data_IF_199265883055
#
_entry.id   IF_199265883055
#
_cell.length_a   1.000
_cell.length_b   1.000
_cell.length_c   1.000
_cell.angle_alpha   90.00
_cell.angle_beta   90.00
_cell.angle_gamma   90.00
#
_symmetry.space_group_name_H-M   'P 1'
#
loop_
_entity.id
_entity.type
_entity.pdbx_description
1 polymer ?
#
# COMPACT_ATOMS: atom_id res chain seq x y z
N UNK A 1 -29.66 33.76 -53.32
CA UNK A 1 -28.69 32.55 -52.64
C UNK A 1 -26.97 32.85 -53.80
N UNK A 2 -26.33 33.04 -52.78
CA UNK A 2 -25.71 34.10 -53.48
C UNK A 2 -24.24 33.89 -54.09
N UNK A 3 -23.56 34.20 -55.25
CA UNK A 3 -22.32 34.11 -55.76
C UNK A 3 -21.29 34.01 -54.42
N UNK A 4 -21.58 35.02 -53.43
CA UNK A 4 -20.21 35.13 -52.26
C UNK A 4 -20.14 34.11 -51.61
N UNK A 5 -21.01 32.79 -51.41
CA UNK A 5 -21.01 32.37 -50.93
C UNK A 5 -19.47 30.90 -51.28
N UNK A 6 -19.87 30.89 -52.94
CA UNK A 6 -18.69 29.86 -54.04
C UNK A 6 -17.60 31.08 -53.62
N UNK A 7 -17.61 32.23 -53.77
CA UNK A 7 -16.10 32.77 -53.68
C UNK A 7 -15.75 32.92 -52.28
N UNK A 8 -15.51 32.46 -51.07
CA UNK A 8 -15.54 32.37 -49.86
C UNK A 8 -14.61 31.43 -49.86
N UNK A 9 -15.57 29.59 -50.06
CA UNK A 9 -14.78 29.14 -49.93
C UNK A 9 -13.07 28.60 -50.97
N UNK A 10 -13.33 28.94 -52.23
CA UNK A 10 -12.52 29.35 -53.13
C UNK A 10 -11.66 30.01 -52.42
N UNK A 11 -11.27 30.76 -51.95
CA UNK A 11 -10.30 32.11 -51.54
C UNK A 11 -9.60 31.45 -49.99
N UNK A 12 -10.45 30.39 -49.45
CA UNK A 12 -9.70 29.36 -47.87
C UNK A 12 -9.16 28.45 -48.80
N UNK A 13 -9.91 27.57 -49.60
CA UNK A 13 -8.47 26.62 -50.19
C UNK A 13 -7.17 26.99 -50.88
N UNK A 14 -7.31 28.39 -51.50
CA UNK A 14 -6.13 28.59 -51.94
C UNK A 14 -4.69 29.07 -50.56
N UNK A 15 -5.58 29.75 -49.73
CA UNK A 15 -5.06 30.03 -48.80
C UNK A 15 -4.33 28.76 -48.06
N UNK A 16 -5.39 27.63 -47.89
CA UNK A 16 -4.54 26.51 -47.41
C UNK A 16 -3.58 25.93 -48.19
N UNK A 17 -3.24 25.90 -49.05
CA UNK A 17 -2.70 25.62 -50.45
C UNK A 17 -1.04 26.02 -50.45
N UNK A 18 -1.22 27.71 -50.44
CA UNK A 18 -0.12 28.27 -49.79
C UNK A 18 0.81 28.63 -48.77
N UNK A 19 -0.11 28.02 -47.46
CA UNK A 19 0.28 27.79 -46.00
C UNK A 19 1.32 26.22 -45.85
N UNK A 20 0.73 25.54 -46.96
CA UNK A 20 1.50 24.02 -47.17
C UNK A 20 2.66 24.02 -47.71
N UNK A 21 2.62 24.63 -49.20
CA UNK A 21 3.95 25.15 -49.88
C UNK A 21 5.13 26.29 -49.03
N UNK A 22 4.52 26.96 -47.79
CA UNK A 22 5.62 27.58 -47.24
C UNK A 22 6.30 26.75 -45.80
N UNK A 23 5.15 25.71 -45.59
CA UNK A 23 5.81 25.45 -44.82
C UNK A 23 7.22 24.11 -44.99
N UNK A 24 6.55 23.72 -46.52
CA UNK A 24 7.92 22.58 -47.13
C UNK A 24 9.08 23.49 -47.20
N UNK A 25 8.49 24.72 -47.89
CA UNK A 25 9.98 25.72 -48.08
C UNK A 25 10.91 26.18 -46.87
N UNK A 26 10.36 26.15 -45.74
CA UNK A 26 10.79 25.99 -44.20
C UNK A 26 11.74 25.16 -43.86
N UNK A 27 11.27 23.84 -44.09
CA UNK A 27 11.86 22.72 -43.72
C UNK A 27 13.21 22.50 -44.76
N UNK A 28 12.87 22.75 -45.76
CA UNK A 28 14.16 23.06 -47.24
C UNK A 28 15.03 23.13 -46.65
N UNK A 29 15.20 24.95 -46.67
CA UNK A 29 16.40 25.89 -46.09
C UNK A 29 16.83 25.26 -44.34
N UNK A 30 16.59 24.23 -44.29
CA UNK A 30 17.48 24.22 -42.75
C UNK A 30 18.54 23.28 -42.77
N UNK A 31 19.14 22.56 -43.75
CA UNK A 31 19.60 21.70 -44.10
C UNK A 31 21.02 22.35 -45.40
N UNK A 32 21.52 23.17 -45.01
CA UNK A 32 23.15 23.78 -45.95
C UNK A 32 23.30 24.85 -44.86
N UNK A 33 25.22 24.52 -44.36
CA UNK A 33 25.94 25.54 -43.78
C UNK A 33 25.84 25.43 -42.28
N UNK A 34 26.67 24.61 -42.00
CA UNK A 34 27.61 25.24 -41.53
C UNK A 34 28.88 23.61 -40.76
N UNK A 35 29.85 24.10 -41.35
CA UNK A 35 30.94 22.86 -41.42
C UNK A 35 31.88 23.30 -39.86
N UNK A 36 32.52 22.18 -39.49
CA UNK A 36 33.79 22.40 -38.36
C UNK A 36 32.68 22.49 -36.84
N UNK A 37 32.38 21.41 -36.64
CA UNK A 37 32.12 21.13 -35.33
C UNK A 37 32.71 19.90 -34.72
N UNK A 38 33.73 19.78 -33.95
CA UNK A 38 34.41 18.16 -33.76
C UNK A 38 33.25 17.42 -33.10
N UNK A 39 32.75 16.03 -33.36
CA UNK A 39 31.78 15.74 -33.03
C UNK A 39 31.55 15.41 -31.28
N UNK A 40 30.71 16.83 -30.55
CA UNK A 40 30.52 15.72 -29.32
C UNK A 40 29.26 14.59 -29.37
N UNK A 41 30.37 13.56 -28.97
CA UNK A 41 29.52 12.26 -28.65
C UNK A 41 28.27 12.50 -27.86
N UNK A 42 27.15 12.56 -28.40
CA UNK A 42 25.77 12.65 -28.03
C UNK A 42 25.94 11.68 -26.82
N UNK A 43 25.77 11.69 -25.70
CA UNK A 43 25.98 10.63 -24.49
C UNK A 43 24.70 9.73 -25.27
N UNK A 44 25.17 8.28 -25.20
CA UNK A 44 24.58 6.96 -25.41
C UNK A 44 23.54 6.80 -25.32
N UNK A 45 22.23 7.38 -25.72
CA UNK A 45 20.78 7.39 -25.18
C UNK A 45 20.41 6.21 -24.84
N UNK A 46 20.46 5.66 -23.33
CA UNK A 46 20.13 4.47 -22.71
C UNK A 46 18.81 3.64 -23.39
N UNK A 47 19.09 2.60 -24.29
CA UNK A 47 17.85 1.93 -25.15
C UNK A 47 16.80 2.21 -23.71
N UNK A 48 15.66 2.66 -23.79
CA UNK A 48 15.04 3.02 -22.19
C UNK A 48 14.11 1.15 -23.11
N UNK A 49 14.47 0.37 -21.88
CA UNK A 49 13.13 -0.96 -22.32
C UNK A 49 12.27 -0.40 -22.35
N UNK A 50 11.17 -1.06 -23.23
CA UNK A 50 9.68 -0.44 -23.22
C UNK A 50 9.01 -1.05 -22.03
N UNK A 51 8.04 -0.32 -22.22
CA UNK A 51 6.98 -0.81 -21.14
C UNK A 51 6.31 -1.71 -20.79
N UNK A 52 6.11 -2.20 -19.84
CA UNK A 52 5.33 -3.77 -19.89
C UNK A 52 5.90 -5.00 -20.17
N UNK A 53 6.82 -5.13 -20.78
CA UNK A 53 7.56 -6.31 -21.45
C UNK A 53 9.11 -6.46 -20.71
N UNK A 54 8.80 -8.05 -21.25
CA UNK A 54 10.51 -9.10 -20.60
C UNK A 54 10.37 -8.59 -19.58
N UNK A 55 11.68 -8.01 -18.54
CA UNK A 55 12.20 -8.00 -17.17
C UNK A 55 11.26 -7.07 -16.77
N UNK A 56 9.70 -6.25 -16.71
CA UNK A 56 9.55 -5.79 -16.07
C UNK A 56 8.51 -6.98 -15.27
N UNK A 57 8.09 -8.17 -15.51
CA UNK A 57 8.03 -9.34 -15.05
C UNK A 57 8.85 -9.48 -14.08
N UNK A 58 9.77 -9.72 -14.11
CA UNK A 58 10.74 -10.51 -12.99
C UNK A 58 11.03 -9.14 -12.17
N UNK A 59 10.84 -7.88 -12.21
CA UNK A 59 10.33 -6.92 -11.14
C UNK A 59 9.46 -6.80 -10.32
N UNK A 60 8.51 -7.39 -11.01
CA UNK A 60 7.24 -8.11 -10.90
C UNK A 60 7.39 -8.36 -9.48
N UNK A 61 7.72 -9.65 -9.54
CA UNK A 61 8.09 -11.03 -8.98
C UNK A 61 9.09 -11.16 -7.66
N UNK A 62 9.87 -9.86 -8.12
CA UNK A 62 10.80 -9.36 -6.88
C UNK A 62 9.94 -8.58 -5.77
N UNK A 63 9.37 -7.50 -6.40
CA UNK A 63 8.54 -6.75 -5.83
C UNK A 63 7.51 -7.17 -4.89
N UNK A 64 7.07 -8.33 -5.67
CA UNK A 64 5.74 -9.26 -4.84
C UNK A 64 6.51 -9.79 -3.44
N UNK A 65 7.21 -10.75 -3.89
CA UNK A 65 7.96 -11.19 -2.65
C UNK A 65 8.95 -10.52 -1.62
N UNK A 66 9.47 -9.27 -2.02
CA UNK A 66 10.08 -8.16 -1.15
C UNK A 66 8.55 -7.84 -0.24
N UNK A 67 7.26 -7.47 -0.75
CA UNK A 67 6.20 -7.01 -0.33
C UNK A 67 5.61 -8.47 0.37
N UNK A 68 5.44 -9.10 -0.10
CA UNK A 68 5.03 -10.59 0.82
C UNK A 68 5.85 -10.63 1.97
N UNK A 69 6.71 -10.87 2.18
CA UNK A 69 7.72 -11.46 2.95
C UNK A 69 7.27 -9.82 4.20
N UNK A 70 7.57 -8.92 3.85
CA UNK A 70 7.28 -7.91 4.54
C UNK A 70 6.02 -7.02 5.58
N UNK A 71 5.20 -7.09 4.54
CA UNK A 71 3.92 -6.95 4.63
C UNK A 71 3.37 -7.91 5.50
N UNK A 72 3.69 -10.01 4.85
CA UNK A 72 3.16 -10.83 5.37
C UNK A 72 3.34 -11.11 6.84
N UNK A 73 5.43 -10.61 7.24
CA UNK A 73 5.49 -10.91 8.29
C UNK A 73 4.44 -9.63 9.46
N UNK A 74 3.89 -8.56 9.07
CA UNK A 74 2.93 -7.65 9.60
C UNK A 74 1.89 -8.45 10.06
N UNK A 75 1.22 -9.01 9.80
CA UNK A 75 0.18 -9.82 9.88
C UNK A 75 0.55 -11.01 10.82
N UNK A 76 1.83 -11.43 10.67
CA UNK A 76 1.88 -13.10 11.77
C UNK A 76 1.99 -12.20 12.64
N UNK A 77 2.66 -10.80 13.17
CA UNK A 77 2.87 -10.23 15.04
C UNK A 77 2.15 -10.26 15.76
N UNK A 78 0.56 -10.69 15.37
CA UNK A 78 -0.65 -11.22 15.97
C UNK A 78 -0.25 -12.43 16.78
N UNK A 79 0.30 -13.50 16.12
CA UNK A 79 -0.02 -14.55 16.53
C UNK A 79 1.45 -14.40 17.70
N UNK A 80 2.37 -13.93 17.39
CA UNK A 80 3.66 -13.19 19.08
C UNK A 80 2.64 -12.30 20.26
N UNK A 81 1.70 -11.60 19.59
CA UNK A 81 1.15 -10.79 20.44
C UNK A 81 0.11 -11.81 21.24
N UNK A 82 -0.53 -12.92 20.53
CA UNK A 82 -1.13 -13.76 21.63
C UNK A 82 0.05 -14.40 22.20
N UNK A 83 0.47 -14.96 21.87
CA UNK A 83 1.85 -15.54 22.67
C UNK A 83 2.27 -14.88 24.06
N UNK A 84 2.80 -14.10 23.55
CA UNK A 84 2.91 -13.08 24.45
C UNK A 84 2.25 -12.46 26.00
N UNK A 85 0.67 -12.64 25.29
CA UNK A 85 -0.19 -12.62 26.51
C UNK A 85 -0.36 -13.94 27.09
N UNK A 86 -0.11 -15.13 26.45
CA UNK A 86 -0.81 -16.27 27.03
C UNK A 86 0.29 -16.96 28.14
N UNK A 87 1.67 -16.59 27.61
CA UNK A 87 2.40 -17.37 28.00
C UNK A 87 3.79 -16.35 29.11
N UNK A 88 4.50 -15.59 28.33
CA UNK A 88 5.58 -14.86 29.02
C UNK A 88 5.18 -13.65 29.77
N UNK A 89 3.93 -12.68 29.54
CA UNK A 89 3.61 -11.06 29.88
C UNK A 89 2.39 -11.91 31.07
N UNK A 90 2.26 -12.66 31.55
CA UNK A 90 1.18 -13.10 31.96
C UNK A 90 0.67 -11.89 33.21
N UNK A 91 1.46 -11.43 33.74
CA UNK A 91 1.28 -10.37 34.79
C UNK A 91 1.13 -9.08 34.25
N UNK A 92 1.45 -8.87 32.89
CA UNK A 92 1.35 -7.28 32.30
C UNK A 92 -0.10 -7.34 32.08
N UNK A 93 -1.06 -5.64 32.12
CA UNK A 93 -1.74 -5.72 31.26
C UNK A 93 -2.02 -5.86 29.50
N UNK A 94 -2.95 -6.32 29.01
CA UNK A 94 -3.08 -6.86 27.38
C UNK A 94 -2.55 -5.34 26.98
N UNK A 95 -3.00 -4.42 27.04
CA UNK A 95 -2.91 -2.89 27.38
C UNK A 95 -1.50 -2.84 26.52
N UNK A 96 -0.68 -3.23 27.81
CA UNK A 96 0.95 -2.47 27.67
C UNK A 96 1.64 -3.73 27.17
N UNK A 97 1.40 -4.82 26.15
CA UNK A 97 1.67 -5.58 25.58
C UNK A 97 1.36 -5.31 24.32
N UNK A 98 0.14 -4.67 23.57
CA UNK A 98 -0.45 -4.71 22.27
C UNK A 98 0.60 -3.43 21.66
N UNK A 99 1.19 -2.50 22.69
CA UNK A 99 2.48 -1.14 22.17
C UNK A 99 3.16 -2.13 21.07
N UNK A 100 3.65 -3.34 21.27
CA UNK A 100 4.62 -3.84 20.70
C UNK A 100 4.18 -3.53 19.03
N UNK A 101 3.24 -4.43 19.46
CA UNK A 101 2.04 -4.49 17.73
C UNK A 101 2.21 -3.53 17.16
N UNK A 102 1.15 -2.51 17.99
CA UNK A 102 1.04 -1.22 17.81
C UNK A 102 1.89 0.03 17.05
N UNK A 103 2.85 -0.47 17.74
CA UNK A 103 4.30 0.62 17.00
C UNK A 103 5.23 0.29 15.70
N UNK A 104 5.01 -1.53 15.77
CA UNK A 104 5.26 -2.36 14.71
C UNK A 104 4.59 -1.92 13.37
N UNK A 105 3.28 -1.75 13.46
CA UNK A 105 2.31 -1.30 12.38
C UNK A 105 2.85 -0.22 12.15
N UNK A 106 2.59 0.93 13.03
CA UNK A 106 2.62 2.21 12.93
C UNK A 106 3.86 2.57 12.27
N UNK A 107 5.11 1.87 12.44
CA UNK A 107 6.22 2.30 12.16
C UNK A 107 6.47 1.80 10.88
N UNK A 108 6.15 0.61 10.27
CA UNK A 108 5.86 0.15 8.92
C UNK A 108 4.94 0.51 8.18
N UNK A 109 4.03 1.63 8.50
CA UNK A 109 3.35 2.45 7.55
C UNK A 109 4.25 3.82 7.40
N UNK A 110 4.42 4.16 8.34
CA UNK A 110 5.20 5.85 8.66
C UNK A 110 6.49 5.56 8.15
N UNK A 111 7.61 4.52 8.69
CA UNK A 111 9.03 4.95 8.49
C UNK A 111 9.10 4.99 6.95
N UNK A 112 8.00 4.60 6.03
CA UNK A 112 8.08 5.03 4.46
C UNK A 112 8.92 6.34 4.01
N UNK A 113 8.58 7.21 4.39
CA UNK A 113 8.27 8.71 4.40
C UNK A 113 10.07 8.75 4.14
N UNK A 114 11.60 8.30 5.10
CA UNK A 114 12.78 8.36 4.64
C UNK A 114 12.73 7.77 3.70
N UNK A 115 12.40 6.63 2.89
CA UNK A 115 12.63 5.95 1.79
C UNK A 115 13.09 6.57 0.38
N UNK A 116 12.19 7.93 -0.09
CA UNK A 116 12.46 8.83 -1.11
C UNK A 116 13.95 9.38 -0.54
N UNK A 117 14.11 10.10 0.47
CA UNK A 117 15.96 10.41 0.73
C UNK A 117 16.56 9.64 0.57
N UNK A 118 16.64 8.43 1.44
CA UNK A 118 17.81 7.53 1.04
C UNK A 118 17.66 6.90 -0.32
N UNK A 119 16.65 6.62 -0.88
CA UNK A 119 17.22 6.17 -2.48
C UNK A 119 17.85 7.46 -2.83
N UNK A 120 17.42 9.01 -3.14
CA UNK A 120 18.05 9.82 -3.37
C UNK A 120 19.81 9.80 -3.40
N UNK A 121 20.10 9.25 -2.03
CA UNK A 121 21.28 9.15 -1.90
C UNK A 121 22.75 7.80 -1.99
N UNK A 122 21.42 6.74 -1.94
CA UNK A 122 22.09 5.38 -2.13
C UNK A 122 21.81 4.59 -3.37
N UNK A 123 20.90 5.12 -3.54
CA UNK A 123 20.23 4.41 -5.41
C UNK A 123 19.44 3.21 -4.44
N UNK A 124 18.34 2.77 -5.31
CA UNK A 124 17.04 2.01 -5.34
C UNK A 124 17.66 1.02 -4.63
N UNK A 125 18.87 0.06 -4.92
CA UNK A 125 19.22 -1.18 -4.73
C UNK A 125 20.00 -1.44 -3.69
N UNK A 126 20.20 -0.42 -2.99
CA UNK A 126 21.26 -0.43 -2.20
C UNK A 126 20.12 -0.04 -1.06
N UNK A 127 19.27 1.22 -1.04
CA UNK A 127 17.97 1.47 -0.12
C UNK A 127 17.54 -0.17 -0.08
N UNK A 128 17.39 -0.88 -0.41
CA UNK A 128 16.28 -2.29 -0.39
C UNK A 128 17.52 -3.23 0.72
N UNK A 129 18.87 -3.21 0.28
CA UNK A 129 19.54 -3.72 0.89
C UNK A 129 19.69 -3.52 1.98
N UNK A 130 19.61 -1.94 2.57
CA UNK A 130 19.66 -1.87 4.08
C UNK A 130 18.43 -1.47 4.48
N UNK A 131 17.25 -1.94 3.84
CA UNK A 131 16.12 -2.12 4.95
C UNK A 131 15.95 -3.59 4.83
N UNK A 132 16.74 -4.67 4.14
CA UNK A 132 16.67 -5.95 4.44
C UNK A 132 17.76 -5.65 5.58
N UNK A 133 19.34 -5.27 5.97
CA UNK A 133 19.65 -5.51 7.14
C UNK A 133 19.21 -5.29 8.15
N UNK A 134 18.78 -4.23 8.46
CA UNK A 134 17.93 -3.21 9.02
C UNK A 134 17.00 -4.15 10.02
N UNK A 135 15.95 -4.46 8.79
CA UNK A 135 15.03 -5.89 9.09
C UNK A 135 15.24 -7.25 9.62
N UNK A 136 16.37 -7.11 9.38
CA UNK A 136 16.82 -8.61 9.60
C UNK A 136 17.51 -8.35 11.11
N UNK A 137 18.36 -7.36 11.42
CA UNK A 137 18.83 -6.76 12.79
C UNK A 137 17.89 -6.83 13.89
N UNK A 138 16.93 -6.17 13.26
CA UNK A 138 15.54 -5.87 14.20
C UNK A 138 15.22 -7.50 14.61
N UNK A 139 14.43 -8.14 13.91
CA UNK A 139 14.64 -9.40 13.94
C UNK A 139 15.38 -10.10 15.10
N UNK A 140 16.41 -10.06 14.77
CA UNK A 140 17.84 -11.21 15.38
C UNK A 140 17.47 -10.44 16.91
N UNK A 141 17.89 -8.89 17.01
CA UNK A 141 18.00 -8.36 18.34
C UNK A 141 16.25 -8.77 19.18
N UNK A 142 15.71 -8.80 18.27
CA UNK A 142 13.76 -9.46 19.05
C UNK A 142 14.45 -10.97 19.37
N UNK A 143 14.96 -11.81 18.66
CA UNK A 143 15.24 -13.10 19.57
C UNK A 143 15.97 -12.86 20.76
N UNK A 144 16.53 -11.81 21.41
CA UNK A 144 17.45 -11.95 22.82
C UNK A 144 16.47 -11.01 23.86
N UNK A 145 15.35 -10.30 23.36
CA UNK A 145 14.79 -9.19 24.14
C UNK A 145 14.04 -10.53 25.08
N UNK A 146 13.96 -9.72 26.34
CA UNK A 146 13.25 -10.44 27.25
C UNK A 146 12.25 -9.33 28.03
N UNK A 147 12.53 -8.01 27.77
CA UNK A 147 11.52 -6.96 28.24
C UNK A 147 10.41 -6.27 26.99
N UNK A 148 9.20 -5.89 27.51
CA UNK A 148 8.60 -5.13 26.38
C UNK A 148 9.01 -4.20 26.12
N UNK A 149 9.65 -3.17 26.33
CA UNK A 149 10.53 -1.95 25.70
C UNK A 149 11.36 -2.68 24.59
N UNK A 150 12.20 -3.65 25.00
CA UNK A 150 13.20 -4.29 24.12
C UNK A 150 12.62 -4.70 22.80
N UNK A 151 11.39 -5.43 23.19
CA UNK A 151 10.76 -5.50 22.10
C UNK A 151 9.93 -4.73 21.43
N UNK A 152 9.56 -3.36 21.59
CA UNK A 152 9.36 -2.20 21.24
C UNK A 152 10.11 -1.34 20.25
N UNK A 153 11.05 -1.45 20.85
CA UNK A 153 12.32 -0.84 19.76
C UNK A 153 13.08 -2.35 18.82
N UNK A 154 12.77 -3.60 19.08
CA UNK A 154 13.50 -3.82 18.45
C UNK A 154 12.31 -4.58 17.18
N UNK A 155 11.49 -4.99 17.57
CA UNK A 155 10.34 -5.32 16.66
C UNK A 155 9.39 -4.37 16.41
N UNK A 156 9.41 -3.20 16.69
CA UNK A 156 8.62 -2.31 16.63
C UNK A 156 9.00 -1.38 15.71
N UNK A 157 10.18 -0.59 16.52
CA UNK A 157 11.22 0.59 15.18
C UNK A 157 11.75 0.05 14.40
N UNK A 158 12.86 -0.89 15.08
CA UNK A 158 14.12 -1.46 14.01
C UNK A 158 13.48 -2.24 12.98
N UNK A 159 12.50 -3.35 12.93
CA UNK A 159 12.03 -4.50 12.04
C UNK A 159 11.19 -3.15 11.34
N UNK A 160 10.35 -2.60 11.71
CA UNK A 160 9.27 -1.92 11.44
C UNK A 160 9.87 -0.92 10.14
N UNK A 161 10.76 0.15 10.52
CA UNK A 161 11.90 0.36 9.87
C UNK A 161 12.51 -0.27 8.16
N UNK A 162 12.80 -0.89 8.64
CA UNK A 162 13.61 -1.84 7.37
C UNK A 162 12.45 -2.11 6.60
N UNK A 163 11.30 -3.03 7.20
CA UNK A 163 9.90 -3.41 6.40
C UNK A 163 9.19 -2.15 5.39
N UNK A 164 9.27 -1.10 6.06
CA UNK A 164 8.99 0.64 5.63
C UNK A 164 9.38 0.22 4.49
N UNK A 165 10.34 0.31 4.55
CA UNK A 165 11.79 0.93 3.07
C UNK A 165 11.22 -0.43 1.97
N UNK A 166 11.38 -1.53 2.36
CA UNK A 166 10.88 -2.16 1.20
C UNK A 166 9.64 -2.70 0.83
N UNK A 167 8.44 -2.29 1.76
CA UNK A 167 7.24 -2.13 1.15
C UNK A 167 7.28 -0.63 0.33
N UNK A 168 7.89 0.16 0.39
CA UNK A 168 7.45 1.20 -0.34
C UNK A 168 8.36 1.04 -1.68
N UNK A 169 9.65 0.64 -1.87
CA UNK A 169 10.54 0.34 -2.92
C UNK A 169 9.99 -0.55 -3.85
N UNK A 170 9.09 -1.68 -3.28
CA UNK A 170 7.97 -2.59 -3.89
C UNK A 170 7.34 -1.97 -4.53
N UNK A 171 6.45 -1.08 -3.97
CA UNK A 171 5.49 -0.37 -4.86
C UNK A 171 5.83 0.72 -5.63
N UNK A 172 7.04 1.54 -5.41
CA UNK A 172 7.84 2.56 -6.45
C UNK A 172 8.07 1.54 -7.77
N UNK A 173 8.89 0.31 -7.47
CA UNK A 173 9.42 -0.34 -8.77
C UNK A 173 8.21 -0.31 -9.89
N UNK A 174 7.48 -0.87 -9.63
CA UNK A 174 6.18 -0.69 -10.45
C UNK A 174 5.38 0.20 -11.03
N UNK A 175 5.31 1.22 -10.18
CA UNK A 175 5.39 2.69 -11.16
C UNK A 175 6.25 3.35 -12.10
N UNK A 176 7.53 2.73 -11.83
CA UNK A 176 8.59 2.94 -12.52
C UNK A 176 8.19 2.12 -13.91
N UNK A 177 8.50 0.73 -14.05
CA UNK A 177 8.24 -0.29 -14.90
C UNK A 177 7.28 -0.51 -15.77
N UNK A 178 5.82 -0.18 -15.44
CA UNK A 178 4.47 -0.24 -15.63
C UNK A 178 3.88 1.06 -16.35
N UNK A 179 3.07 0.67 -17.10
CA UNK A 179 2.49 2.34 -17.74
C UNK A 179 0.92 1.80 -17.87
N UNK A 180 0.87 0.61 -19.09
CA UNK A 180 -0.46 0.03 -19.61
C UNK A 180 -1.07 -0.90 -18.23
N UNK A 181 -0.30 -1.74 -17.88
CA UNK A 181 -0.83 -2.40 -16.82
C UNK A 181 -0.63 -2.58 -15.67
N UNK A 182 -0.29 -1.13 -15.43
CA UNK A 182 -0.43 -0.58 -13.76
C UNK A 182 -1.14 -1.06 -13.08
N UNK A 183 -2.32 -0.83 -12.90
CA UNK A 183 -3.44 -1.32 -12.08
C UNK A 183 -3.18 -2.91 -11.69
N UNK A 184 -3.00 -3.71 -12.99
CA UNK A 184 -2.69 -5.34 -12.51
C UNK A 184 -0.96 -5.66 -11.63
N UNK A 185 -0.01 -4.82 -11.93
CA UNK A 185 0.99 -5.00 -11.77
C UNK A 185 0.78 -4.62 -10.26
N UNK A 186 0.20 -3.53 -9.42
CA UNK A 186 0.03 -2.95 -8.07
C UNK A 186 -1.15 -4.04 -7.77
N UNK A 187 -2.23 -4.27 -8.25
CA UNK A 187 -3.25 -5.40 -7.76
C UNK A 187 -2.24 -6.75 -7.70
N UNK A 188 -1.19 -7.37 -8.06
CA UNK A 188 -0.28 -8.62 -7.85
C UNK A 188 0.39 -7.69 -6.97
N UNK A 189 1.47 -6.91 -7.07
CA UNK A 189 2.18 -6.89 -5.21
C UNK A 189 1.67 -6.98 -4.23
N UNK A 190 0.69 -5.81 -4.15
CA UNK A 190 -0.96 -6.13 -3.20
C UNK A 190 -1.42 -6.92 -2.49
N UNK A 191 -1.21 -7.94 -3.51
CA UNK A 191 -1.83 -9.37 -2.87
C UNK A 191 -1.32 -10.58 -2.22
N UNK A 192 0.15 -10.18 -2.59
CA UNK A 192 1.75 -10.35 -1.53
C UNK A 192 1.10 -10.42 -0.31
N UNK A 193 0.45 -9.08 0.31
CA UNK A 193 0.00 -8.82 1.33
C UNK A 193 -0.71 -10.33 1.95
N UNK A 194 -1.42 -11.06 0.97
CA UNK A 194 -2.34 -12.09 1.55
C UNK A 194 -2.02 -13.41 1.77
N UNK A 195 -1.02 -13.36 0.39
CA UNK A 195 -0.07 -14.61 0.39
C UNK A 195 1.06 -14.56 1.15
N UNK A 196 1.41 -13.39 1.86
CA UNK A 196 2.54 -13.58 3.16
C UNK A 196 1.72 -13.78 4.19
N UNK A 197 0.37 -13.47 4.70
CA UNK A 197 -0.16 -14.14 5.69
C UNK A 197 -0.79 -15.22 5.70
N UNK A 198 -0.77 -15.80 4.52
CA UNK A 198 -1.15 -17.36 4.65
C UNK A 198 0.03 -18.37 4.83
N UNK A 199 1.16 -17.99 4.32
CA UNK A 199 2.57 -18.77 4.74
C UNK A 199 3.25 -18.20 5.87
N UNK A 200 3.49 -17.08 6.25
CA UNK A 200 3.79 -16.73 7.51
C UNK A 200 3.12 -17.30 8.87
N UNK A 201 1.78 -16.85 9.14
CA UNK A 201 0.98 -17.69 10.06
C UNK A 201 1.40 -18.71 10.50
N UNK A 202 0.95 -19.42 9.74
CA UNK A 202 1.34 -21.30 9.95
C UNK A 202 2.77 -21.31 10.17
N UNK A 203 3.60 -20.68 9.50
CA UNK A 203 4.84 -21.07 10.04
C UNK A 203 5.37 -20.57 11.08
N UNK A 204 5.03 -19.28 11.52
CA UNK A 204 5.17 -18.61 12.57
C UNK A 204 4.80 -19.28 14.11
N UNK A 205 3.52 -20.32 13.53
CA UNK A 205 2.84 -20.42 15.13
C UNK A 205 2.98 -22.01 14.99
N UNK A 206 3.87 -22.51 13.78
CA UNK A 206 4.86 -23.76 14.23
C UNK A 206 5.81 -23.80 15.02
N UNK A 207 6.42 -22.72 14.56
CA UNK A 207 8.04 -22.98 14.89
C UNK A 207 7.61 -21.69 16.40
N UNK A 208 6.73 -21.37 17.05
CA UNK A 208 6.61 -20.64 17.87
C UNK A 208 6.43 -21.96 18.60
N UNK A 209 5.39 -22.81 18.81
CA UNK A 209 4.92 -24.16 18.95
C UNK A 209 6.01 -24.92 19.94
N UNK A 210 6.78 -24.96 18.67
CA UNK A 210 7.65 -26.31 18.92
C UNK A 210 9.06 -25.87 18.98
N UNK A 211 9.44 -24.70 19.04
CA UNK A 211 10.96 -24.04 19.38
C UNK A 211 11.12 -23.01 20.18
N UNK A 212 9.96 -22.59 20.64
CA UNK A 212 9.61 -21.44 21.30
C UNK A 212 9.91 -20.00 21.03
N UNK A 213 9.63 -18.89 21.29
CA UNK A 213 9.53 -17.56 20.43
C UNK A 213 11.39 -17.02 20.02
N UNK A 214 12.40 -17.41 20.39
CA UNK A 214 13.60 -16.56 20.03
C UNK A 214 13.80 -17.99 19.11
N UNK A 215 13.44 -18.52 18.75
CA UNK A 215 14.18 -19.41 17.79
C UNK A 215 13.03 -19.11 16.38
N UNK A 216 11.79 -18.79 16.84
CA UNK A 216 10.99 -18.13 15.71
C UNK A 216 11.23 -17.52 15.14
N UNK A 217 11.72 -16.00 15.72
CA UNK A 217 12.25 -14.67 15.42
C UNK A 217 13.68 -14.78 15.02
N UNK A 218 14.35 -15.71 15.17
CA UNK A 218 15.61 -16.06 13.98
C UNK A 218 15.28 -16.83 12.74
N UNK A 219 13.73 -18.00 12.72
CA UNK A 219 13.70 -18.46 11.17
C UNK A 219 13.15 -17.12 10.58
N UNK A 220 12.24 -16.40 11.22
CA UNK A 220 11.77 -15.13 10.34
C UNK A 220 13.00 -13.89 9.91
N UNK A 221 14.06 -14.10 10.76
CA UNK A 221 15.31 -12.92 10.37
C UNK A 221 15.50 -13.82 9.05
N UNK A 222 15.92 -15.36 8.81
CA UNK A 222 16.67 -15.95 8.26
C UNK A 222 16.03 -15.85 6.64
N UNK A 223 14.62 -15.95 6.71
CA UNK A 223 13.88 -16.20 5.63
C UNK A 223 13.57 -15.02 5.46
N UNK A 224 13.69 -13.42 5.81
CA UNK A 224 13.14 -12.30 5.60
C UNK A 224 15.16 -12.09 4.69
N UNK A 225 16.05 -11.89 5.44
CA UNK A 225 17.30 -11.80 4.73
C UNK A 225 17.59 -12.53 3.70
N UNK A 226 17.12 -13.31 2.84
CA UNK A 226 17.42 -14.70 1.98
C UNK A 226 16.25 -14.14 1.22
N UNK A 227 14.92 -13.82 1.58
CA UNK A 227 13.95 -13.80 0.20
C UNK A 227 13.84 -12.29 0.04
N UNK A 228 14.38 -11.08 0.53
CA UNK A 228 14.37 -10.00 0.82
C UNK A 228 16.07 -9.24 0.05
N UNK A 229 16.53 -10.48 0.25
CA UNK A 229 18.30 -9.96 -0.56
C UNK A 229 17.70 -10.60 -1.68
N UNK A 230 17.38 -11.71 -1.73
CA UNK A 230 16.85 -11.85 -3.06
C UNK A 230 16.25 -10.83 -4.64
N UNK A 231 14.87 -10.46 -3.80
CA UNK A 231 14.40 -9.77 -4.23
C UNK A 231 15.11 -8.62 -4.49
N UNK A 232 16.30 -7.73 -3.34
CA UNK A 232 16.83 -6.53 -4.16
C UNK A 232 17.61 -7.19 -4.84
N UNK A 233 18.35 -8.15 -5.18
CA UNK A 233 19.89 -8.42 -5.86
C UNK A 233 18.84 -8.06 -7.61
N UNK A 234 17.63 -8.30 -7.78
CA UNK A 234 16.59 -8.81 -9.19
C UNK A 234 16.57 -7.57 -9.25
N UNK A 235 15.96 -6.42 -8.49
CA UNK A 235 15.98 -4.81 -8.37
C UNK A 235 16.70 -4.25 -9.70
N UNK A 236 16.29 -3.71 -10.50
CA UNK A 236 16.98 -2.85 -11.73
C UNK A 236 15.91 -1.53 -12.07
N UNK A 237 16.33 -0.45 -12.10
CA UNK A 237 15.71 0.83 -12.60
C UNK A 237 15.54 1.14 -14.45
N UNK A 238 14.32 1.33 -14.56
CA UNK A 238 14.11 1.10 -16.01
C UNK A 238 14.95 2.82 -16.92
N UNK A 239 15.02 3.61 -15.88
CA UNK A 239 15.78 5.20 -16.10
C UNK A 239 16.23 5.51 -15.13
N UNK A 240 17.59 6.76 -15.03
CA UNK A 240 18.10 7.21 -14.18
C UNK A 240 16.43 8.12 -13.35
N UNK A 241 16.45 7.44 -12.02
CA UNK A 241 15.60 7.78 -11.27
C UNK A 241 16.00 8.51 -9.96
N UNK A 242 15.83 9.90 -10.15
CA UNK A 242 16.28 10.32 -8.80
C UNK A 242 15.42 10.71 -8.23
N UNK A 243 15.04 10.53 -6.94
CA UNK A 243 13.28 11.02 -6.45
C UNK A 243 13.88 12.45 -5.40
N UNK A 244 13.10 13.44 -5.28
CA UNK A 244 13.19 14.38 -4.90
C UNK A 244 14.25 13.98 -3.16
N UNK A 245 14.84 14.93 -2.83
CA UNK A 245 16.04 15.41 -1.41
C UNK A 245 15.03 15.21 -0.59
N UNK A 246 13.77 15.89 -0.63
CA UNK A 246 13.21 16.24 0.71
C UNK A 246 12.36 14.87 1.54
N UNK A 247 12.82 14.62 3.07
CA UNK A 247 12.46 13.24 3.40
C UNK A 247 10.90 13.83 3.35
N UNK A 248 10.24 14.84 3.52
CA UNK A 248 8.45 14.78 3.22
C UNK A 248 7.64 16.33 2.97
N UNK A 249 7.42 16.85 1.94
CA UNK A 249 7.02 17.75 1.47
C UNK A 249 5.51 17.96 1.73
N UNK A 250 4.82 18.71 3.29
CA UNK A 250 3.96 18.71 3.58
C UNK A 250 3.31 19.74 2.71
N UNK A 251 3.40 20.50 1.73
CA UNK A 251 3.29 21.48 1.34
C UNK A 251 2.20 20.27 -0.18
N UNK A 252 2.54 19.42 -0.15
CA UNK A 252 1.92 18.15 -0.93
C UNK A 252 0.53 18.07 -0.68
N UNK A 253 -0.03 18.26 0.80
CA UNK A 253 -1.25 18.55 1.45
C UNK A 253 -1.96 19.80 1.07
N UNK A 254 -1.58 20.66 0.50
CA UNK A 254 -1.97 22.02 0.28
C UNK A 254 -3.26 21.27 -1.24
N UNK A 255 -2.53 20.46 -1.93
CA UNK A 255 -3.66 19.53 -3.02
C UNK A 255 -4.85 18.77 -2.19
N UNK A 256 -6.01 19.28 -2.67
CA UNK A 256 -6.92 18.85 -2.02
C UNK A 256 -7.27 17.26 -2.45
N UNK A 257 -6.93 16.67 -3.73
CA UNK A 257 -7.26 15.87 -4.42
C UNK A 257 -6.15 14.82 -3.13
N UNK A 258 -5.00 15.28 -2.66
CA UNK A 258 -4.23 13.75 -2.22
C UNK A 258 -4.57 14.30 -0.31
N UNK A 259 -5.07 15.69 -0.27
CA UNK A 259 -6.06 15.56 0.98
C UNK A 259 -7.46 14.84 1.82
N UNK A 260 -8.52 14.75 0.54
CA UNK A 260 -9.43 13.95 0.59
C UNK A 260 -8.44 12.74 0.37
N UNK A 261 -8.41 12.58 -0.04
CA UNK A 261 -7.27 10.99 -0.35
C UNK A 261 -6.72 10.29 0.96
N UNK A 262 -5.78 11.21 1.55
CA UNK A 262 -5.30 10.81 2.63
C UNK A 262 -6.76 11.12 4.32
N UNK A 263 -7.47 11.82 3.97
CA UNK A 263 -8.45 11.79 4.52
C UNK A 263 -9.50 10.65 4.93
N UNK A 264 -9.72 10.19 3.59
CA UNK A 264 -10.16 9.08 3.20
C UNK A 264 -9.83 7.97 4.00
N UNK A 265 -8.17 7.61 3.95
CA UNK A 265 -7.32 6.80 3.98
C UNK A 265 -7.45 6.55 5.92
N UNK A 266 -7.37 7.56 6.16
CA UNK A 266 -7.53 7.69 7.88
C UNK A 266 -8.34 7.14 8.21
N UNK A 267 -9.76 7.31 7.82
CA UNK A 267 -10.97 6.57 8.25
C UNK A 267 -11.08 5.45 8.10
N UNK A 268 -10.72 4.78 7.15
CA UNK A 268 -11.01 3.81 6.18
C UNK A 268 -9.82 2.56 7.55
N UNK A 269 -8.93 3.00 7.36
CA UNK A 269 -7.73 2.29 8.43
C UNK A 269 -8.46 2.40 9.52
N UNK A 270 -8.79 3.59 10.43
CA UNK A 270 -9.65 2.76 11.62
C UNK A 270 -10.58 1.89 11.76
N UNK A 271 -11.41 1.53 10.47
CA UNK A 271 -12.58 0.68 10.21
C UNK A 271 -11.71 -0.76 9.84
N UNK A 272 -10.84 -0.77 9.26
CA UNK A 272 -9.85 -1.69 9.03
C UNK A 272 -9.30 -2.62 10.34
N UNK A 273 -9.06 -1.56 10.99
CA UNK A 273 -8.20 -1.79 12.45
C UNK A 273 -9.33 -2.47 12.92
N UNK A 274 -10.80 -2.85 13.16
CA UNK A 274 -11.65 -3.04 14.26
C UNK A 274 -12.09 -4.80 13.64
N UNK A 275 -12.31 -5.08 12.06
CA UNK A 275 -11.93 -6.42 12.09
C UNK A 275 -11.06 -7.38 12.33
N UNK A 276 -9.82 -6.94 11.83
CA UNK A 276 -8.60 -7.24 12.20
C UNK A 276 -8.48 -7.47 13.37
N UNK A 277 -8.70 -7.04 14.37
CA UNK A 277 -8.29 -7.01 16.02
C UNK A 277 -9.71 -8.04 16.45
N UNK A 278 -10.59 -7.96 16.44
CA UNK A 278 -11.38 -8.32 17.62
C UNK A 278 -12.95 -8.87 16.77
N UNK A 279 -12.62 -9.34 15.43
CA UNK A 279 -13.39 -10.45 14.67
C UNK A 279 -13.05 -12.08 15.06
N UNK A 280 -11.93 -12.47 15.30
CA UNK A 280 -11.59 -13.82 16.06
C UNK A 280 -12.38 -13.86 17.02
N UNK A 281 -12.29 -12.34 18.00
CA UNK A 281 -12.73 -12.57 19.60
C UNK A 281 -14.09 -12.53 19.73
N UNK A 282 -14.95 -12.10 18.44
CA UNK A 282 -16.34 -12.44 18.42
C UNK A 282 -17.01 -13.67 18.15
N UNK A 283 -16.22 -14.42 17.22
CA UNK A 283 -16.96 -15.93 17.08
C UNK A 283 -16.66 -16.40 18.33
N UNK A 284 -15.42 -16.65 19.33
CA UNK A 284 -15.17 -17.18 20.11
C UNK A 284 -16.28 -16.86 21.40
N UNK A 285 -16.47 -15.43 21.42
CA UNK A 285 -18.10 -15.13 22.04
C UNK A 285 -19.29 -15.82 21.72
N UNK A 286 -19.42 -16.14 20.53
CA UNK A 286 -20.26 -17.22 19.71
C UNK A 286 -20.16 -18.16 20.30
N UNK A 287 -19.33 -18.92 21.25
CA UNK A 287 -19.12 -20.62 21.79
C UNK A 287 -18.39 -21.14 20.29
N UNK A 288 -17.67 -20.75 19.76
CA UNK A 288 -16.48 -21.41 18.86
C UNK A 288 -15.08 -21.75 19.48
N UNK A 289 -14.44 -22.71 19.03
CA UNK A 289 -13.27 -22.52 18.99
C UNK A 289 -11.99 -21.80 19.04
N UNK A 290 -11.33 -21.42 20.44
CA UNK A 290 -10.01 -20.82 19.69
C UNK A 290 -9.54 -21.11 18.37
N UNK A 291 -9.15 -22.19 18.15
CA UNK A 291 -8.49 -22.63 16.35
C UNK A 291 -9.48 -22.11 15.40
N UNK A 292 -10.80 -22.61 15.66
CA UNK A 292 -11.89 -22.30 14.51
C UNK A 292 -11.26 -20.68 14.28
N UNK A 293 -11.89 -19.69 15.46
CA UNK A 293 -11.95 -18.82 15.59
C UNK A 293 -11.01 -17.98 15.00
N UNK A 294 -9.88 -18.38 15.08
CA UNK A 294 -8.74 -17.38 14.86
C UNK A 294 -7.82 -18.22 13.38
N UNK A 295 -8.47 -19.30 12.75
CA UNK A 295 -8.06 -19.84 11.40
C UNK A 295 -8.75 -18.70 10.91
N UNK A 296 -9.96 -18.17 11.32
CA UNK A 296 -10.50 -17.51 9.62
C UNK A 296 -10.11 -16.33 9.68
N UNK A 297 -9.22 -16.16 9.85
CA UNK A 297 -8.26 -14.89 9.31
C UNK A 297 -7.39 -15.34 8.06
N UNK A 298 -7.35 -16.85 8.07
CA UNK A 298 -7.02 -17.63 6.74
C UNK A 298 -8.08 -17.00 5.45
N UNK A 299 -9.97 -17.18 5.59
CA UNK A 299 -10.81 -16.49 5.04
C UNK A 299 -10.25 -15.25 4.66
N UNK A 300 -10.08 -14.67 5.44
CA UNK A 300 -10.03 -13.00 5.30
C UNK A 300 -8.75 -13.39 3.88
N UNK A 301 -7.47 -13.63 4.58
CA UNK A 301 -6.48 -13.43 3.27
C UNK A 301 -6.62 -13.74 1.76
N UNK A 302 -7.54 -15.37 1.81
CA UNK A 302 -7.72 -15.59 0.43
C UNK A 302 -8.93 -14.86 -0.34
N UNK A 303 -9.59 -13.97 0.17
CA UNK A 303 -10.84 -13.08 -0.25
C UNK A 303 -9.87 -11.81 -0.37
N UNK A 304 -8.94 -11.72 0.52
CA UNK A 304 -8.12 -10.07 0.31
C UNK A 304 -7.09 -10.49 -1.30
N UNK A 305 -6.72 -11.68 -1.51
CA UNK A 305 -5.70 -12.13 -2.27
C UNK A 305 -7.05 -11.59 -3.57
N UNK A 306 -7.98 -12.22 -4.02
CA UNK A 306 -8.89 -11.79 -4.49
C UNK A 306 -9.56 -10.54 -5.37
N UNK A 307 -9.75 -10.09 -3.85
CA UNK A 307 -10.53 -8.40 -3.97
C UNK A 307 -8.85 -7.64 -4.38
N UNK A 308 -7.53 -7.76 -3.76
CA UNK A 308 -6.58 -7.25 -4.75
C UNK A 308 -6.79 -6.87 -5.58
N UNK A 309 -6.58 -8.80 -6.63
CA UNK A 309 -6.18 -8.75 -7.61
C UNK A 309 -7.12 -8.44 -9.07
N UNK A 310 -8.40 -8.61 -8.11
CA UNK A 310 -9.56 -8.10 -8.83
C UNK A 310 -9.92 -6.38 -9.26
N UNK A 311 -9.35 -5.74 -7.96
CA UNK A 311 -9.66 -4.23 -7.88
C UNK A 311 -8.40 -3.72 -8.79
N UNK A 312 -7.38 -4.35 -8.88
CA UNK A 312 -6.03 -3.73 -9.29
C UNK A 312 -6.19 -3.91 -10.59
N UNK A 313 -6.88 -4.98 -11.57
CA UNK A 313 -6.65 -5.12 -12.65
C UNK A 313 -8.29 -4.47 -13.36
N UNK A 314 -9.18 -3.92 -12.43
CA UNK A 314 -10.43 -3.75 -12.49
C UNK A 314 -9.98 -2.01 -12.64
N UNK A 315 -9.28 -1.58 -11.87
CA UNK A 315 -8.21 -0.14 -11.88
C UNK A 315 -8.04 0.72 -13.54
N UNK A 316 -7.26 -1.02 -14.44
CA UNK A 316 -7.00 -0.10 -15.98
C UNK A 316 -8.46 -0.23 -16.50
N UNK A 317 -9.54 -0.44 -16.10
CA UNK A 317 -10.86 -0.13 -17.20
C UNK A 317 -11.57 0.70 -17.07
N UNK A 318 -12.01 0.67 -15.30
CA UNK A 318 -12.62 1.38 -14.93
C UNK A 318 -11.33 2.82 -13.84
N UNK A 319 -12.26 3.88 -13.81
CA UNK A 319 -11.29 5.29 -12.67
C UNK A 319 -11.31 4.49 -11.67
N UNK A 320 -9.86 4.03 -11.58
CA UNK A 320 -9.68 3.62 -10.02
C UNK A 320 -10.47 4.17 -8.27
N UNK A 321 -10.87 5.33 -8.43
CA UNK A 321 -11.85 6.32 -7.35
C UNK A 321 -13.09 5.74 -7.46
N UNK A 322 -14.34 4.75 -8.57
CA UNK A 322 -15.58 4.91 -8.50
C UNK A 322 -15.56 3.04 -8.18
N UNK A 323 -13.84 2.27 -7.87
CA UNK A 323 -13.74 1.27 -7.05
C UNK A 323 -13.43 1.42 -5.70
N UNK A 324 -13.02 2.08 -5.26
CA UNK A 324 -12.45 2.25 -3.57
C UNK A 324 -14.07 2.98 -3.36
N UNK A 325 -14.65 3.64 -3.74
CA UNK A 325 -16.11 4.87 -3.78
C UNK A 325 -17.04 3.13 -3.20
N UNK A 326 -17.39 2.34 -4.03
CA UNK A 326 -17.62 1.32 -3.72
C UNK A 326 -17.86 0.00 -2.81
N UNK A 327 -16.23 -0.22 -3.07
CA UNK A 327 -15.32 -0.86 -1.72
C UNK A 327 -15.80 -0.50 -0.16
N UNK A 328 -15.43 0.73 -0.54
CA UNK A 328 -15.69 1.02 0.83
C UNK A 328 -16.82 1.38 1.83
N UNK A 329 -17.93 1.66 0.83
CA UNK A 329 -19.72 1.33 0.94
C UNK A 329 -20.02 0.05 1.06
N UNK A 330 -19.29 -0.58 0.43
CA UNK A 330 -19.95 -2.29 0.60
C UNK A 330 -19.46 -2.64 1.83
N UNK A 331 -18.38 -2.43 2.37
CA UNK A 331 -17.87 -2.98 3.81
C UNK A 331 -18.01 -2.13 5.24
N UNK A 332 -18.37 -0.83 5.02
CA UNK A 332 -19.08 0.09 5.73
C UNK A 332 -20.63 -1.38 5.83
N UNK A 333 -21.21 -0.99 4.98
CA UNK A 333 -22.57 -1.29 5.02
C UNK A 333 -22.47 -2.78 5.27
N UNK A 334 -21.96 -3.74 5.13
CA UNK A 334 -21.91 -4.78 5.82
C UNK A 334 -21.16 -5.09 6.84
N UNK A 335 -20.65 -4.48 7.55
CA UNK A 335 -20.14 -4.13 8.95
C UNK A 335 -21.00 -3.83 9.43
N UNK A 336 -21.97 -2.99 8.97
CA UNK A 336 -23.64 -2.60 10.12
C UNK A 336 -24.44 -3.30 9.81
N UNK A 337 -24.74 -4.12 8.78
CA UNK A 337 -25.78 -4.98 8.33
C UNK A 337 -25.75 -6.65 9.14
N UNK A 338 -24.48 -7.27 8.58
CA UNK A 338 -24.06 -8.61 8.42
C UNK A 338 -23.51 -8.81 10.04
N UNK A 339 -22.34 -8.28 10.18
CA UNK A 339 -21.39 -8.37 11.03
C UNK A 339 -22.36 -7.83 13.05
N UNK A 340 -23.27 -6.89 12.83
CA UNK A 340 -23.60 -6.02 13.69
C UNK A 340 -25.25 -6.86 14.50
N UNK A 341 -26.24 -7.01 12.87
CA UNK A 341 -27.49 -7.77 13.14
C UNK A 341 -27.16 -9.24 12.79
N UNK A 342 -26.48 -9.50 12.08
CA UNK A 342 -26.73 -10.68 11.67
C UNK A 342 -26.79 -12.10 12.56
N UNK A 343 -25.61 -11.90 13.51
CA UNK A 343 -25.44 -12.90 15.04
C UNK A 343 -25.30 -14.61 14.93
N UNK A 344 -24.76 -15.04 13.68
CA UNK A 344 -24.96 -16.23 12.78
C UNK A 344 -23.53 -16.31 12.47
N UNK A 345 -23.38 -17.73 12.39
CA UNK A 345 -21.93 -18.20 11.30
C UNK A 345 -22.01 -17.54 9.96
N UNK A 346 -23.31 -17.80 9.36
CA UNK A 346 -23.40 -17.81 7.88
C UNK A 346 -23.22 -16.24 7.39
N UNK A 347 -23.86 -15.30 8.18
CA UNK A 347 -23.96 -13.52 8.44
C UNK A 347 -22.42 -13.23 8.85
N UNK A 348 -21.96 -13.57 9.74
CA UNK A 348 -20.40 -13.32 9.60
C UNK A 348 -19.36 -13.62 8.59
N UNK A 349 -19.30 -14.81 8.23
CA UNK A 349 -18.80 -15.73 6.94
C UNK A 349 -18.76 -14.97 5.91
N UNK A 350 -20.12 -14.39 5.40
CA UNK A 350 -20.05 -14.00 4.16
C UNK A 350 -19.87 -12.33 4.49
N UNK A 351 -19.91 -11.72 5.97
CA UNK A 351 -19.25 -10.10 6.47
C UNK A 351 -17.92 -10.40 6.33
N UNK A 352 -17.33 -11.89 6.33
CA UNK A 352 -15.67 -11.58 6.65
C UNK A 352 -15.15 -11.66 5.03
N UNK A 353 -15.74 -12.61 4.12
CA UNK A 353 -15.64 -12.84 2.52
C UNK A 353 -15.71 -11.37 2.53
N UNK A 354 -16.63 -10.47 2.29
CA UNK A 354 -16.81 -9.24 1.62
C UNK A 354 -15.92 -8.18 1.83
N UNK A 355 -15.42 -8.34 3.67
CA UNK A 355 -14.13 -7.29 4.50
C UNK A 355 -12.76 -7.82 3.58
N UNK A 356 -12.97 -9.13 3.19
CA UNK A 356 -11.35 -9.45 2.74
C UNK A 356 -11.73 -9.08 0.98
N UNK A 357 -12.35 -8.76 0.64
CA UNK A 357 -12.94 -8.57 -1.18
C UNK A 357 -12.73 -7.20 -1.52
N UNK A 358 -13.30 -5.97 -0.40
CA UNK A 358 -13.26 -5.14 -0.52
C UNK A 358 -12.74 -3.98 0.48
N UNK A 359 -12.36 -4.86 1.90
CA UNK A 359 -11.96 -3.64 2.90
C UNK A 359 -10.69 -3.35 2.57
N UNK A 360 -9.53 -3.62 1.92
CA UNK A 360 -7.99 -3.30 1.98
C UNK A 360 -7.70 -2.98 0.48
N UNK A 361 -8.87 -2.99 -0.78
CA UNK A 361 -8.58 -2.25 -2.27
C UNK A 361 -8.32 -0.84 -1.92
N UNK A 362 -8.17 -0.07 -0.66
CA UNK A 362 -6.79 0.91 -0.77
C UNK A 362 -5.69 1.41 -1.11
N UNK A 363 -4.99 -0.12 -0.51
CA UNK A 363 -3.43 -0.30 -0.84
C UNK A 363 -3.02 -0.85 -2.19
N UNK A 364 -3.89 -1.37 -3.07
CA UNK A 364 -3.89 -1.64 -4.26
C UNK A 364 -4.11 -0.16 -5.26
N UNK A 365 -5.29 0.22 -5.28
CA UNK A 365 -5.65 1.58 -6.19
C UNK A 365 -5.41 2.65 -5.34
N UNK A 366 -5.40 3.22 -4.70
CA UNK A 366 -4.55 4.76 -4.32
C UNK A 366 -3.37 4.56 -4.93
N UNK A 367 -2.60 3.73 -4.86
CA UNK A 367 -1.06 4.00 -5.55
C UNK A 367 -0.83 4.13 -6.83
N UNK A 368 -1.93 3.55 -7.47
CA UNK A 368 -2.25 4.08 -9.30
C UNK A 368 -3.28 5.39 -9.80
N UNK A 369 -3.70 5.95 -8.36
CA UNK A 369 -4.36 7.22 -8.31
C UNK A 369 -3.37 8.68 -8.47
N UNK A 370 -2.26 8.29 -7.19
CA UNK A 370 -1.57 8.58 -7.57
C UNK A 370 -0.32 8.83 -8.41
N UNK A 371 -0.06 7.37 -8.84
CA UNK A 371 0.77 7.57 -9.86
C UNK A 371 0.35 8.32 -11.41
N UNK A 372 -1.27 8.28 -11.86
CA UNK A 372 -1.91 8.74 -12.56
C UNK A 372 -1.78 10.55 -12.60
N UNK A 373 -1.71 10.96 -11.34
CA UNK A 373 -1.82 12.50 -11.35
C UNK A 373 -0.76 12.95 -11.23
N UNK A 374 0.30 12.33 -9.98
CA UNK A 374 1.87 13.55 -9.88
C UNK A 374 2.66 12.66 -11.22
N UNK A 375 3.73 13.90 -11.09
CA UNK A 375 4.79 13.25 -12.11
C UNK A 375 5.47 12.59 -10.94
N UNK A 376 6.18 11.43 -11.67
CA UNK A 376 6.83 10.18 -11.44
C UNK A 376 8.07 10.09 -10.33
N UNK A 377 8.73 11.52 -10.12
CA UNK A 377 9.19 12.14 -8.93
C UNK A 377 8.65 12.39 -7.70
N UNK A 378 7.78 12.92 -7.57
CA UNK A 378 6.82 12.95 -7.05
C UNK A 378 6.07 12.06 -6.01
N UNK A 379 5.75 10.96 -6.71
CA UNK A 379 4.62 9.51 -6.62
C UNK A 379 5.18 8.83 -5.32
N UNK A 380 6.46 8.59 -5.24
CA UNK A 380 7.28 7.92 -3.96
C UNK A 380 6.59 8.74 -2.42
N UNK A 381 6.98 10.54 -2.95
CA UNK A 381 6.60 11.46 -1.90
C UNK A 381 5.09 11.64 -1.46
N UNK A 382 4.07 11.29 -2.90
CA UNK A 382 2.60 11.09 -2.30
C UNK A 382 2.49 10.23 -1.35
N UNK A 383 2.58 8.86 -1.81
CA UNK A 383 2.21 7.84 -1.84
C UNK A 383 3.04 7.81 -0.11
N UNK A 384 4.27 7.86 -0.05
CA UNK A 384 4.72 7.50 1.33
C UNK A 384 3.76 8.78 2.57
N UNK A 385 3.67 10.10 2.09
CA UNK A 385 2.55 10.78 2.38
C UNK A 385 1.02 10.48 3.06
N UNK A 386 0.48 9.50 2.06
CA UNK A 386 -0.89 8.32 2.45
C UNK A 386 -0.35 7.67 3.59
N UNK A 387 0.59 6.82 3.45
CA UNK A 387 0.73 6.00 4.25
C UNK A 387 1.13 6.74 5.85
N UNK A 388 1.57 7.78 5.58
CA UNK A 388 2.01 8.31 7.20
C UNK A 388 0.96 8.58 7.65
N UNK A 389 -0.43 9.20 7.27
CA UNK A 389 -1.66 9.11 7.53
C UNK A 389 -2.47 7.72 7.94
N UNK A 390 -1.93 6.80 7.31
CA UNK A 390 -2.83 5.29 7.75
C UNK A 390 -2.15 4.76 9.12
N UNK A 391 -0.61 5.51 9.03
CA UNK A 391 0.39 4.81 10.16
C UNK A 391 -0.20 5.62 11.55
N UNK A 392 -0.53 6.99 11.08
CA UNK A 392 -0.94 7.56 12.29
C UNK A 392 -2.69 6.90 12.83
N UNK A 393 -3.43 6.58 11.80
CA UNK A 393 -4.56 6.69 12.52
C UNK A 393 -4.36 4.79 12.70
N UNK A 394 -3.62 4.00 12.43
CA UNK A 394 -3.45 2.76 12.76
C UNK A 394 -2.74 3.31 14.69
N UNK A 395 -2.00 4.03 14.98
CA UNK A 395 -1.30 4.42 15.77
C UNK A 395 -2.41 5.06 16.94
N UNK A 396 -3.05 5.59 16.52
CA UNK A 396 -4.72 6.05 17.44
C UNK A 396 -5.71 5.37 17.38
N UNK A 397 -5.97 4.31 16.66
CA UNK A 397 -7.41 3.80 16.27
C UNK A 397 -7.04 2.51 17.30
N UNK A 398 -6.01 1.71 17.70
CA UNK A 398 -5.41 0.39 18.56
C UNK A 398 -6.17 0.95 20.30
N UNK A 399 -5.24 2.07 20.92
CA UNK A 399 -5.77 1.91 21.95
C UNK A 399 -7.33 2.52 22.10
N UNK A 400 -7.26 3.30 20.85
CA UNK A 400 -9.19 3.97 21.32
C UNK A 400 -10.31 3.02 21.47
N UNK A 401 -9.73 2.47 20.42
CA UNK A 401 -11.04 1.49 19.67
C UNK A 401 -10.68 -0.05 21.21
N UNK A 402 -9.71 -0.18 21.52
CA UNK A 402 -9.50 -1.21 22.93
C UNK A 402 -10.26 -0.06 23.75
N UNK A 403 -9.88 0.79 23.90
CA UNK A 403 -10.85 1.91 25.38
C UNK A 403 -12.11 1.65 25.04
N UNK A 404 -12.67 2.02 24.16
CA UNK A 404 -14.16 2.00 23.33
C UNK A 404 -14.64 0.63 23.88
N UNK A 405 -13.56 -0.63 23.69
CA UNK A 405 -14.09 -1.86 24.05
C UNK A 405 -14.42 -2.25 25.68
N UNK A 406 -13.37 -1.61 26.00
CA UNK A 406 -13.38 -2.10 27.51
C UNK A 406 -14.52 -1.16 28.24
N UNK A 407 -14.80 0.37 27.94
CA UNK A 407 -15.57 0.55 28.91
C UNK A 407 -17.01 0.87 28.66
N UNK A 408 -17.22 0.92 27.13
CA UNK A 408 -18.54 0.34 26.34
C UNK A 408 -18.86 -0.63 26.43
N UNK A 409 -18.29 -1.51 26.00
CA UNK A 409 -18.41 -3.10 25.58
C UNK A 409 -18.31 -3.89 27.07
N UNK A 410 -17.41 -3.46 27.62
CA UNK A 410 -17.11 -4.38 28.86
C UNK A 410 -16.65 -5.27 28.79
N UNK A 411 -15.36 -5.63 27.51
CA UNK A 411 -14.97 -6.66 27.13
C UNK A 411 -15.75 -7.85 26.41
N UNK A 412 -17.24 -7.71 26.32
CA UNK A 412 -18.15 -8.80 26.16
C UNK A 412 -19.11 -8.36 24.89
N UNK A 413 -19.46 -7.23 24.43
CA UNK A 413 -20.11 -6.32 23.78
C UNK A 413 -19.30 -5.54 22.68
N UNK A 414 -19.33 -6.22 21.32
CA UNK A 414 -18.63 -6.12 20.64
C UNK A 414 -19.49 -5.13 19.14
N UNK A 415 -20.87 -4.61 19.98
CA UNK A 415 -21.59 -3.45 19.36
C UNK A 415 -21.33 -2.24 18.78
N UNK A 416 -20.71 -1.66 19.82
CA UNK A 416 -19.75 -0.25 19.58
C UNK A 416 -18.96 0.15 19.00
N UNK A 417 -17.49 -1.36 19.03
CA UNK A 417 -16.32 -1.15 18.04
C UNK A 417 -16.91 -0.98 16.77
N UNK A 418 -18.16 -2.50 16.31
CA UNK A 418 -18.61 -2.33 15.26
C UNK A 418 -19.11 -1.28 14.53
N UNK A 419 -20.04 -0.43 15.42
CA UNK A 419 -20.35 1.00 14.53
C UNK A 419 -19.30 1.94 14.73
N UNK A 420 -18.18 1.89 15.15
CA UNK A 420 -16.97 2.75 15.23
C UNK A 420 -16.40 2.39 13.64
N UNK A 421 -16.05 1.20 13.73
CA UNK A 421 -15.47 0.08 12.50
C UNK A 421 -16.68 0.75 11.24
N UNK A 422 -17.64 0.58 10.99
CA UNK A 422 -18.66 0.75 9.95
C UNK A 422 -18.76 1.58 9.58
N UNK A 423 -18.95 3.03 10.60
CA UNK A 423 -19.23 4.39 10.71
C UNK A 423 -17.90 5.08 9.74
N UNK A 424 -16.40 4.66 10.41
CA UNK A 424 -15.10 4.85 9.39
C UNK A 424 -15.08 4.24 7.77
N UNK A 425 -15.93 3.07 8.06
CA UNK A 425 -16.06 3.02 6.42
C UNK A 425 -16.84 4.30 5.51
N UNK A 426 -18.02 4.42 5.91
CA UNK A 426 -18.78 5.23 5.45
C UNK A 426 -18.41 7.11 5.54
N UNK A 427 -17.48 7.18 6.19
CA UNK A 427 -17.51 8.61 6.36
C UNK A 427 -16.03 8.70 5.85
N UNK A 428 -15.34 7.79 5.02
CA UNK A 428 -14.33 7.23 4.18
C UNK A 428 -14.60 7.50 2.78
N UNK A 429 -15.91 6.50 2.79
CA UNK A 429 -16.58 6.93 1.42
C UNK A 429 -17.23 8.27 1.36
N UNK A 430 -17.61 9.10 2.07
CA UNK A 430 -17.81 10.12 2.04
C UNK A 430 -17.08 11.06 1.44
N UNK A 431 -15.34 11.24 2.20
CA UNK A 431 -14.48 11.82 1.44
C UNK A 431 -14.16 11.48 0.06
N UNK A 432 -14.32 9.90 -0.47
CA UNK A 432 -14.02 9.62 -1.70
C UNK A 432 -14.94 10.31 -2.86
N UNK A 433 -16.33 10.47 -2.36
CA UNK A 433 -17.25 10.89 -2.94
C UNK A 433 -17.49 12.46 -3.14
N UNK A 434 -17.00 13.16 -2.44
CA UNK A 434 -16.41 14.15 -2.18
C UNK A 434 -15.45 14.95 -3.09
N UNK A 435 -14.19 13.77 -2.58
CA UNK A 435 -12.87 14.13 -3.83
C UNK A 435 -13.68 13.89 -5.23
N UNK A 436 -14.30 12.62 -5.53
CA UNK A 436 -14.78 12.77 -7.02
C UNK A 436 -15.98 14.04 -7.69
N UNK A 437 -16.57 14.66 -7.08
CA UNK A 437 -17.52 16.17 -7.15
C UNK A 437 -16.63 16.73 -7.30
N UNK A 438 -15.37 16.84 -6.76
CA UNK A 438 -14.29 18.33 -6.70
C UNK A 438 -13.23 17.81 -7.81
N UNK A 439 -12.94 16.68 -8.43
CA UNK A 439 -12.05 16.16 -9.31
C UNK A 439 -11.82 16.99 -10.28
N UNK A 440 -12.72 17.56 -11.33
CA UNK A 440 -12.57 18.51 -12.42
C UNK A 440 -12.07 19.79 -11.97
N UNK A 441 -12.17 20.07 -10.87
CA UNK A 441 -11.74 21.89 -10.01
C UNK A 441 -10.30 21.18 -9.84
N UNK A 442 -9.60 20.46 -9.63
CA UNK A 442 -8.24 20.80 -9.13
C UNK A 442 -7.35 20.66 -10.06
N UNK A 443 -6.43 21.90 -9.93
CA UNK A 443 -5.39 21.85 -10.91
C UNK A 443 -4.41 20.95 -10.71
N UNK A 444 -4.09 20.68 -11.90
CA UNK A 444 -2.94 19.37 -12.03
C UNK A 444 -1.52 20.02 -11.34
N UNK A 445 -1.25 19.56 -10.63
CA UNK A 445 0.11 19.68 -9.63
C UNK A 445 1.35 19.76 -10.48
N UNK A 446 1.37 20.71 -11.09
CA UNK A 446 3.08 20.66 -12.41
C UNK A 446 4.29 20.54 -11.10
#
# INVERSE_FOLDING_TARGET
>A
MSITAVQSKANLAENIGQMEKDHESIQSNAISDDTDATPQEKPAQQAILPPDTGYAWVILAAGTLNFMISFGSFNAFGVFSTFYLLTIFKEFDADVVAWISNVTITMTLVGGLATSFIISKIGIRNTCYFGTVVGTIGLILSSFSTKIWQLVITQGIIYGFGSSLLVNISLLMQALWFEKKMGLAIGIISSGGGFGSLIMVPLITTTVSKLGISWSFRILAIVYFVSTGIGGFLLKTRFDFKPNRKVIDFRMLKDPFLSLLNAAGFFLQVGYTVPLLYFPASLKALGYSQSFSTNFIMVYSVASIIGRLGSGQLADHIQPLYILIFCHFVTGVSMLSLWYFGKSIVAYTIFYIIYGLCGVNFFSVSPSMVSARYPIKRVSQANALSFLFLGISVFLSIPLVGLAFQRLGQRVHFEHIIIIGGSCFLISTIFLVILKLNLHKFPIPT
#
